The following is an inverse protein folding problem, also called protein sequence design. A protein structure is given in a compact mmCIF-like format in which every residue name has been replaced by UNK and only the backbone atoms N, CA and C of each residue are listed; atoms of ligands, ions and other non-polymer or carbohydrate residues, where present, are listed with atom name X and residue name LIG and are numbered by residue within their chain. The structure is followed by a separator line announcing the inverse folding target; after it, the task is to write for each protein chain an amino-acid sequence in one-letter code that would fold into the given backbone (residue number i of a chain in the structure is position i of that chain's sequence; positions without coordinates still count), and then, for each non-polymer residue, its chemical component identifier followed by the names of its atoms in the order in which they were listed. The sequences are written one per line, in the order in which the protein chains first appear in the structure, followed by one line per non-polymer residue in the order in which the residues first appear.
data_IF_006761479215
#
_entry.id   IF_006761479215
#
_cell.length_a   1.000
_cell.length_b   1.000
_cell.length_c   1.000
_cell.angle_alpha   90.00
_cell.angle_beta   90.00
_cell.angle_gamma   90.00
#
_symmetry.space_group_name_H-M   'P 1'
#
loop_
_entity.id
_entity.type
_entity.pdbx_description
1 polymer ?
#
# COMPACT_ATOMS: atom_id res chain seq x y z
N UNK A 1 9.58 17.70 5.81
CA UNK A 1 8.25 18.51 5.24
C UNK A 1 7.68 17.08 5.40
N UNK A 2 6.54 17.01 6.26
CA UNK A 2 5.88 15.11 6.43
C UNK A 2 4.70 15.54 5.31
N UNK A 3 4.14 14.66 4.88
CA UNK A 3 3.43 14.58 3.94
C UNK A 3 2.01 12.93 4.15
N UNK A 4 1.31 13.25 3.43
CA UNK A 4 0.58 11.96 3.74
C UNK A 4 0.06 11.44 2.34
N UNK A 5 0.05 9.77 2.53
CA UNK A 5 -0.15 8.97 1.68
C UNK A 5 -1.40 8.25 2.17
N UNK A 6 -2.82 7.90 0.96
CA UNK A 6 -3.75 7.10 1.24
C UNK A 6 -3.50 6.33 0.02
N UNK A 7 -3.40 4.51 0.42
CA UNK A 7 -3.64 4.03 -0.10
C UNK A 7 -4.99 2.90 0.08
N UNK A 8 -5.18 2.93 -1.11
CA UNK A 8 -7.02 1.68 -1.39
C UNK A 8 -6.72 0.47 -2.16
N UNK A 9 -6.83 -0.27 -1.31
CA UNK A 9 -6.71 -1.92 -2.04
C UNK A 9 -8.13 -1.89 -1.62
N UNK A 10 -8.49 -2.77 -3.21
CA UNK A 10 -9.63 -2.97 -3.15
C UNK A 10 -9.71 -4.78 -3.68
N UNK A 11 -10.51 -5.70 -3.11
CA UNK A 11 -10.35 -6.91 -2.81
C UNK A 11 -11.53 -7.01 -3.34
N UNK A 12 -11.64 -8.35 -3.69
CA UNK A 12 -13.33 -9.57 -3.97
C UNK A 12 -12.88 -10.50 -3.05
N UNK A 13 -13.53 -11.15 -2.28
CA UNK A 13 -13.18 -12.27 -1.82
C UNK A 13 -14.57 -13.54 -2.08
N UNK A 14 -14.71 -14.25 -3.50
CA UNK A 14 -15.55 -14.64 -4.04
C UNK A 14 -15.55 -16.01 -3.16
N UNK A 15 -14.66 -16.78 -2.71
CA UNK A 15 -14.71 -18.08 -1.66
C UNK A 15 -15.19 -17.89 -0.46
N UNK A 16 -15.41 -16.58 -0.03
CA UNK A 16 -16.16 -16.17 1.44
C UNK A 16 -17.38 -15.68 1.32
N UNK A 17 -18.36 -16.09 0.23
CA UNK A 17 -19.47 -15.07 -0.26
C UNK A 17 -19.50 -13.39 0.07
N UNK A 18 -18.52 -13.28 0.16
CA UNK A 18 -18.19 -11.36 0.55
C UNK A 18 -18.14 -10.76 -0.71
N UNK A 19 -18.89 -10.03 -1.06
CA UNK A 19 -19.16 -9.43 -2.39
C UNK A 19 -18.33 -8.55 -2.84
N UNK A 20 -17.45 -7.45 -1.89
CA UNK A 20 -16.10 -6.43 -2.25
C UNK A 20 -15.40 -5.97 -1.22
N UNK A 21 -14.95 -5.62 -0.94
CA UNK A 21 -14.22 -5.34 -0.07
C UNK A 21 -13.23 -4.13 -0.13
N UNK A 22 -13.31 -2.91 0.69
CA UNK A 22 -11.42 -2.04 0.74
C UNK A 22 -10.76 -2.53 2.11
N UNK A 23 -9.56 -2.23 1.91
CA UNK A 23 -8.89 -1.89 3.04
C UNK A 23 -7.84 -0.22 2.11
N UNK A 24 -8.33 0.60 3.55
CA UNK A 24 -7.62 1.83 3.33
C UNK A 24 -6.69 2.27 4.21
N UNK A 25 -5.42 1.95 3.24
CA UNK A 25 -4.10 2.49 4.87
C UNK A 25 -3.96 4.11 4.58
N UNK A 26 -4.01 4.74 5.72
CA UNK A 26 -3.04 5.90 5.72
C UNK A 26 -1.75 5.78 6.36
N UNK A 27 -0.94 6.67 5.44
CA UNK A 27 0.29 6.88 6.33
C UNK A 27 1.02 7.96 5.77
N UNK A 28 1.90 8.71 6.58
CA UNK A 28 3.13 9.72 6.90
C UNK A 28 4.42 9.78 5.64
N UNK A 29 5.03 10.27 5.00
CA UNK A 29 6.09 10.31 5.10
C UNK A 29 7.12 11.66 4.34
N UNK A 30 8.38 11.02 4.51
CA UNK A 30 9.36 11.68 5.36
C UNK A 30 10.23 11.82 4.27
N UNK A 31 10.68 12.69 3.42
CA UNK A 31 12.18 12.60 2.22
C UNK A 31 13.11 12.47 3.02
N UNK A 32 14.01 11.31 2.81
CA UNK A 32 14.96 10.80 3.24
C UNK A 32 16.28 11.33 2.22
N UNK A 33 16.16 10.81 1.28
CA UNK A 33 16.99 11.40 0.11
C UNK A 33 16.43 11.31 -1.29
N UNK A 34 17.18 11.56 -2.40
CA UNK A 34 16.50 11.60 -3.64
C UNK A 34 15.68 10.61 -4.20
N UNK A 35 16.20 9.59 -3.94
CA UNK A 35 15.75 8.18 -4.05
C UNK A 35 14.71 7.51 -3.14
N UNK A 36 14.71 8.10 -1.64
CA UNK A 36 14.09 7.42 -0.65
C UNK A 36 12.94 7.95 0.41
N UNK A 37 12.33 7.79 0.53
CA UNK A 37 11.62 8.17 1.43
C UNK A 37 11.10 7.06 2.65
N UNK A 38 11.55 8.01 4.40
CA UNK A 38 10.52 7.33 5.56
C UNK A 38 9.50 7.18 5.52
N UNK A 39 8.60 6.06 6.06
CA UNK A 39 7.27 5.85 6.21
C UNK A 39 6.97 5.03 6.94
N UNK A 40 5.61 6.07 7.73
CA UNK A 40 5.38 5.70 9.06
C UNK A 40 3.51 5.57 8.64
N UNK A 41 3.23 4.37 9.59
CA UNK A 41 1.93 4.13 9.74
C UNK A 41 1.31 4.87 10.26
N UNK A 42 0.23 5.65 9.61
CA UNK A 42 -0.89 6.50 10.75
C UNK A 42 -2.41 5.52 11.12
N UNK A 43 -2.79 4.61 9.97
CA UNK A 43 -4.07 4.51 10.43
C UNK A 43 -4.67 3.41 9.21
N UNK A 44 -5.28 2.58 9.68
CA UNK A 44 -6.14 1.38 8.47
C UNK A 44 -7.50 1.28 9.06
N UNK A 45 -8.28 1.20 7.44
CA UNK A 45 -9.94 1.25 7.80
C UNK A 45 -10.63 -0.31 6.81
N UNK A 46 -11.12 -1.41 7.15
CA UNK A 46 -11.48 -1.86 6.26
C UNK A 46 -13.27 -1.48 6.56
N UNK A 47 -13.63 -1.71 5.14
CA UNK A 47 -15.11 -1.50 4.49
C UNK A 47 -15.07 -2.32 3.43
N UNK A 48 -16.68 -2.95 4.24
CA UNK A 48 -17.97 -2.42 4.58
C UNK A 48 -17.18 -3.28 6.44
N UNK A 49 -18.35 -2.83 7.63
CA UNK A 49 -17.88 -3.31 8.96
C UNK A 49 -18.05 -4.38 8.88
N UNK A 50 -18.64 -5.18 8.28
CA UNK A 50 -19.40 -6.29 8.25
C UNK A 50 -17.80 -7.22 8.50
N UNK A 51 -16.69 -6.90 6.86
CA UNK A 51 -15.41 -7.65 6.98
C UNK A 51 -14.83 -7.39 8.09
N UNK A 52 -14.97 -6.60 9.26
CA UNK A 52 -13.40 -6.71 9.84
C UNK A 52 -13.98 -7.74 11.06
N UNK A 53 -14.88 -8.17 11.20
CA UNK A 53 -15.43 -9.50 11.93
C UNK A 53 -14.84 -10.79 11.19
N UNK A 54 -14.64 -10.74 10.20
CA UNK A 54 -13.88 -11.65 8.93
C UNK A 54 -12.31 -11.46 9.33
N UNK A 55 -11.99 -10.53 9.17
CA UNK A 55 -10.56 -10.38 9.31
C UNK A 55 -9.82 -10.51 10.81
N UNK A 56 -10.95 -9.89 11.74
CA UNK A 56 -10.51 -9.76 12.77
C UNK A 56 -9.85 -11.04 13.65
N UNK A 57 -9.71 -11.87 12.90
CA UNK A 57 -8.57 -13.24 13.78
C UNK A 57 -7.25 -12.81 12.93
N UNK A 58 -7.07 -12.27 11.90
CA UNK A 58 -5.99 -12.14 10.79
C UNK A 58 -5.57 -11.02 10.37
N UNK A 59 -6.03 -9.99 11.23
CA UNK A 59 -5.64 -8.67 11.03
C UNK A 59 -4.13 -8.43 10.89
N UNK A 60 -3.53 -8.81 11.85
CA UNK A 60 -2.60 -8.61 11.96
C UNK A 60 -1.62 -9.57 10.76
N UNK A 61 -2.28 -10.29 10.45
CA UNK A 61 -2.17 -11.15 9.00
C UNK A 61 -1.55 -9.81 7.33
N UNK A 62 -3.33 -9.44 7.83
CA UNK A 62 -3.42 -8.31 6.94
C UNK A 62 -2.25 -6.97 6.34
N UNK A 63 -2.46 -6.88 7.89
CA UNK A 63 -1.83 -5.94 8.45
C UNK A 63 0.22 -6.02 7.74
N UNK A 64 0.26 -7.02 8.51
CA UNK A 64 1.53 -7.66 8.39
C UNK A 64 2.13 -7.37 6.92
N UNK A 65 0.96 -8.01 5.52
CA UNK A 65 1.21 -8.04 4.47
C UNK A 65 1.20 -6.21 3.79
N UNK A 66 0.56 -5.53 4.31
CA UNK A 66 -0.14 -4.28 3.68
C UNK A 66 1.01 -3.09 4.34
N UNK A 67 1.43 -3.44 5.59
CA UNK A 67 1.84 -2.27 6.68
C UNK A 67 3.31 -1.15 6.05
N UNK A 68 2.98 -0.02 5.54
CA UNK A 68 3.84 0.56 5.06
C UNK A 68 4.72 1.51 6.14
N UNK A 69 4.66 0.66 7.09
CA UNK A 69 5.91 1.21 8.08
C UNK A 69 7.39 1.09 7.46
N UNK A 70 8.15 1.42 7.33
CA UNK A 70 9.47 1.58 7.03
C UNK A 70 9.79 2.77 6.17
N UNK A 71 10.77 2.08 4.89
CA UNK A 71 11.35 2.78 3.96
C UNK A 71 11.15 2.25 2.46
N UNK A 72 10.77 3.23 1.84
CA UNK A 72 10.53 3.27 0.45
C UNK A 72 11.62 3.42 -0.66
N UNK A 73 12.78 2.66 -1.24
CA UNK A 73 13.52 3.40 -2.74
C UNK A 73 12.74 3.09 -3.42
N UNK A 74 13.35 4.59 -4.46
CA UNK A 74 12.54 3.96 -5.99
C UNK A 74 13.62 4.45 -7.29
N UNK A 75 13.99 3.53 -7.79
CA UNK A 75 14.95 3.87 -9.12
C UNK A 75 13.96 3.80 -10.11
N UNK A 76 14.17 4.91 -10.92
CA UNK A 76 13.89 5.04 -12.48
C UNK A 76 14.68 4.54 -13.36
N UNK A 77 14.38 3.53 -14.02
CA UNK A 77 14.54 2.87 -15.29
C UNK A 77 14.98 3.45 -16.15
N UNK A 78 13.85 4.19 -16.61
CA UNK A 78 13.39 5.07 -17.77
C UNK A 78 12.45 5.86 -17.36
N UNK A 79 11.27 6.34 -18.41
CA UNK A 79 10.37 6.85 -18.34
C UNK A 79 8.97 6.35 -17.76
N UNK A 80 9.00 5.07 -18.11
CA UNK A 80 7.89 4.34 -18.36
C UNK A 80 8.22 2.97 -16.85
N UNK A 81 9.13 2.74 -16.83
CA UNK A 81 9.01 1.62 -15.55
C UNK A 81 10.22 2.38 -14.18
N UNK A 82 9.93 1.88 -12.94
CA UNK A 82 10.51 2.16 -12.06
C UNK A 82 10.96 0.78 -11.33
N UNK A 83 11.70 0.48 -10.17
CA UNK A 83 11.78 -0.36 -9.66
C UNK A 83 11.71 0.17 -8.04
N UNK A 84 10.89 0.10 -7.32
CA UNK A 84 10.69 0.02 -5.53
C UNK A 84 11.05 -1.12 -4.94
N UNK A 85 12.17 -0.38 -3.75
CA UNK A 85 12.69 -1.70 -2.85
C UNK A 85 12.11 -1.14 -1.36
N UNK A 86 11.62 -2.11 -0.67
CA UNK A 86 11.13 -1.81 0.66
C UNK A 86 12.46 -2.63 1.56
N UNK A 87 12.00 -1.81 2.98
CA UNK A 87 12.96 -2.53 3.97
C UNK A 87 13.10 -3.50 4.63
N UNK A 88 11.95 -4.52 3.77
CA UNK A 88 11.42 -5.98 4.15
C UNK A 88 12.03 -6.72 3.05
N UNK A 89 13.03 -6.57 2.23
CA UNK A 89 13.41 -7.00 1.27
C UNK A 89 12.75 -7.20 -0.20
N UNK A 90 11.51 -6.62 -0.23
CA UNK A 90 10.70 -6.62 -1.56
C UNK A 90 11.00 -5.76 -2.95
N UNK A 91 10.86 -6.28 -3.81
CA UNK A 91 11.16 -5.64 -4.40
C UNK A 91 9.56 -5.69 -5.73
N UNK A 92 9.65 -4.53 -6.17
CA UNK A 92 8.26 -4.10 -7.03
C UNK A 92 8.83 -3.76 -8.05
N UNK A 93 8.40 -4.19 -9.45
CA UNK A 93 8.59 -3.42 -10.49
C UNK A 93 6.96 -2.41 -11.17
N UNK A 94 7.09 -1.41 -11.13
CA UNK A 94 5.84 -0.52 -11.74
C UNK A 94 6.20 -0.08 -12.83
N UNK A 95 5.38 -0.18 -13.99
CA UNK A 95 5.48 -0.10 -15.37
C UNK A 95 3.90 1.16 -15.50
N UNK A 96 4.40 2.78 -15.84
CA UNK A 96 3.44 3.73 -16.33
C UNK A 96 2.53 3.33 -17.25
N UNK A 97 1.06 3.26 -16.99
CA UNK A 97 0.13 2.58 -18.38
C UNK A 97 -0.41 4.12 -18.71
N UNK A 98 -0.58 4.17 -20.28
CA UNK A 98 -0.70 4.97 -20.78
C UNK A 98 -1.93 5.61 -20.60
N UNK A 99 -3.07 4.62 -19.65
CA UNK A 99 -4.33 5.34 -19.99
C UNK A 99 -4.60 6.78 -18.75
N UNK A 100 -3.47 7.03 -18.07
CA UNK A 100 -3.54 7.82 -17.01
C UNK A 100 -4.18 10.03 -17.68
N UNK A 101 -3.66 9.23 -19.01
CA UNK A 101 -3.95 10.33 -19.88
C UNK A 101 -5.82 10.98 -20.08
N UNK A 102 -6.22 11.80 -18.68
CA UNK A 102 -7.50 12.74 -19.00
C UNK A 102 -7.79 13.96 -17.87
#
# INVERSE_FOLDING_TARGET
MESKAVNVIKFNARGLKLLNGKLTIEASFKIASKSRVDVSYDNSTITPDQLLNVFSKNYDVLLAIFNPEGWLEITYVDDTMRIGRDDKENIFILERSEEDTV
#
